data_IF_726569204024
#
_entry.id   IF_726569204024
#
_cell.length_a   1.000
_cell.length_b   1.000
_cell.length_c   1.000
_cell.angle_alpha   90.00
_cell.angle_beta   90.00
_cell.angle_gamma   90.00
#
_symmetry.space_group_name_H-M   'P 1'
#
loop_
_entity.id
_entity.type
_entity.pdbx_description
1 polymer ?
#
# COMPACT_ATOMS: atom_id res chain seq x y z
N UNK A 1 -6.60 -24.02 6.05
CA UNK A 1 -6.97 -22.43 5.73
C UNK A 1 -5.28 -22.00 6.07
N UNK A 2 -5.30 -20.84 6.05
CA UNK A 2 -3.99 -20.41 5.70
C UNK A 2 -3.24 -19.51 6.72
N UNK A 3 -4.43 -18.69 7.89
CA UNK A 3 -4.92 -18.39 8.93
C UNK A 3 -3.76 -16.68 8.59
N UNK A 4 -2.89 -16.29 9.47
CA UNK A 4 -2.17 -15.30 9.07
C UNK A 4 -0.67 -15.61 8.48
N UNK A 5 -0.72 -16.81 8.16
CA UNK A 5 0.94 -17.36 7.03
C UNK A 5 1.28 -16.77 5.86
N UNK A 6 0.01 -15.79 5.13
CA UNK A 6 0.00 -14.94 4.12
C UNK A 6 -0.37 -13.54 3.99
N UNK A 7 0.52 -12.61 3.68
CA UNK A 7 0.23 -11.30 3.30
C UNK A 7 -0.99 -10.69 2.09
N UNK A 8 -1.42 -10.10 2.86
CA UNK A 8 -3.07 -9.51 1.44
C UNK A 8 -2.38 -8.27 1.28
N UNK A 9 -1.86 -8.18 0.01
CA UNK A 9 -1.89 -7.22 -0.73
C UNK A 9 -2.70 -6.32 -1.61
N UNK A 10 -3.03 -4.96 -1.42
CA UNK A 10 -4.27 -4.44 -2.26
C UNK A 10 -3.41 -3.28 -3.25
N UNK A 11 -4.29 -3.18 -4.39
CA UNK A 11 -3.73 -2.20 -5.41
C UNK A 11 -4.93 -2.06 -5.44
N UNK A 12 -4.94 -0.08 -5.18
CA UNK A 12 -6.17 0.47 -5.59
C UNK A 12 -6.26 1.76 -6.52
N UNK A 13 -5.08 2.27 -6.63
CA UNK A 13 -4.83 3.36 -7.93
C UNK A 13 -4.91 4.93 -6.76
N UNK A 14 -5.55 4.32 -5.54
CA UNK A 14 -5.79 5.41 -4.46
C UNK A 14 -4.47 5.86 -3.58
N UNK A 15 -4.36 6.78 -3.54
CA UNK A 15 -3.21 7.17 -2.52
C UNK A 15 -3.97 6.83 -0.83
N UNK A 16 -3.08 6.16 -0.19
CA UNK A 16 -3.06 6.01 1.42
C UNK A 16 -3.94 7.50 2.24
N UNK A 17 -3.78 8.63 2.07
CA UNK A 17 -4.51 9.94 2.67
C UNK A 17 -5.48 9.77 1.90
N UNK A 18 -6.28 9.53 1.35
CA UNK A 18 -7.91 9.85 0.45
C UNK A 18 -8.29 8.48 0.85
N UNK A 19 -7.80 7.29 0.78
CA UNK A 19 -8.44 6.06 1.62
C UNK A 19 -8.50 5.85 2.63
N UNK A 20 -7.83 6.81 3.83
CA UNK A 20 -7.90 6.96 5.14
C UNK A 20 -8.70 7.72 5.70
N UNK A 21 -8.63 9.02 4.93
CA UNK A 21 -9.35 10.31 5.74
C UNK A 21 -10.97 10.29 4.92
N UNK A 22 -11.21 9.68 3.91
CA UNK A 22 -12.56 9.90 3.26
C UNK A 22 -13.52 8.91 3.77
N UNK A 23 -13.36 8.00 4.20
CA UNK A 23 -14.69 6.87 4.36
C UNK A 23 -14.70 5.90 5.64
N UNK A 24 -15.08 5.53 6.33
CA UNK A 24 -14.95 4.69 7.87
C UNK A 24 -14.68 3.02 6.86
N UNK A 25 -15.65 2.65 5.89
CA UNK A 25 -15.32 1.79 5.32
C UNK A 25 -14.12 1.41 4.36
N UNK A 26 -13.45 2.30 3.61
CA UNK A 26 -12.33 1.98 3.13
C UNK A 26 -10.84 2.05 4.45
N UNK A 27 -11.47 3.09 5.76
CA UNK A 27 -10.31 2.57 6.52
C UNK A 27 -10.31 1.29 7.20
N UNK A 28 -11.74 0.94 7.51
CA UNK A 28 -11.69 -0.60 7.82
C UNK A 28 -11.47 -1.42 6.67
N UNK A 29 -11.07 -1.43 5.18
CA UNK A 29 -10.72 -2.35 4.51
C UNK A 29 -9.23 -2.29 4.69
N UNK A 30 -8.39 -1.13 4.89
CA UNK A 30 -6.75 -0.65 4.88
C UNK A 30 -6.65 -1.69 6.05
N UNK A 31 -7.48 -1.72 7.17
CA UNK A 31 -7.11 -2.44 8.64
C UNK A 31 -7.10 -4.03 8.31
N UNK A 32 -7.70 -4.35 7.32
CA UNK A 32 -7.50 -5.82 7.40
C UNK A 32 -6.62 -6.34 5.99
N UNK A 33 -5.29 -5.19 5.66
CA UNK A 33 -4.45 -5.92 4.32
C UNK A 33 -3.09 -5.50 4.81
N UNK A 34 -1.93 -6.16 4.57
CA UNK A 34 -0.65 -5.83 5.20
C UNK A 34 0.25 -4.89 4.20
N UNK A 35 -0.33 -4.90 2.85
CA UNK A 35 0.63 -4.13 1.92
C UNK A 35 -0.52 -3.52 0.83
N UNK A 36 0.02 -1.99 0.84
CA UNK A 36 -1.31 -1.15 -0.09
C UNK A 36 0.07 -0.63 -1.20
N UNK A 37 -0.32 -0.93 -2.38
CA UNK A 37 0.14 -0.42 -3.90
C UNK A 37 -0.80 0.68 -3.80
N UNK A 38 -0.11 1.87 -3.67
CA UNK A 38 -0.60 3.08 -3.08
C UNK A 38 0.02 3.59 -4.62
N UNK A 39 -1.09 4.34 -4.65
CA UNK A 39 -1.17 5.56 -6.50
C UNK A 39 -2.11 5.10 -7.54
N UNK A 40 -1.87 6.13 -8.47
CA UNK A 40 -2.45 5.39 -10.16
C UNK A 40 -0.88 4.66 -10.78
N UNK A 41 -0.81 4.00 -11.44
CA UNK A 41 0.08 3.84 -12.77
C UNK A 41 0.10 5.11 -13.79
N UNK A 42 1.08 5.34 -14.30
CA UNK A 42 1.51 6.29 -14.68
C UNK A 42 2.36 6.09 -16.00
N UNK A 43 2.15 5.93 -16.90
CA UNK A 43 3.02 5.33 -18.15
C UNK A 43 4.56 6.61 -18.25
N UNK A 44 4.66 7.58 -18.37
CA UNK A 44 5.49 8.17 -18.90
C UNK A 44 6.13 8.32 -17.16
N UNK A 45 5.97 7.55 -16.59
CA UNK A 45 6.47 7.32 -15.02
C UNK A 45 7.30 5.93 -15.30
N UNK A 46 6.82 5.41 -15.59
CA UNK A 46 6.92 3.61 -16.22
C UNK A 46 8.40 3.56 -15.86
N UNK A 47 9.37 2.88 -14.90
CA UNK A 47 10.36 1.99 -15.03
C UNK A 47 10.57 0.52 -14.49
N UNK A 48 10.89 0.22 -15.07
CA UNK A 48 10.92 -1.64 -14.74
C UNK A 48 11.60 -1.52 -13.80
N UNK A 49 11.77 -2.96 -13.75
CA UNK A 49 12.66 -3.78 -12.32
C UNK A 49 11.87 -2.39 -11.16
N UNK A 50 11.23 -1.58 -10.91
CA UNK A 50 10.97 -1.40 -9.16
C UNK A 50 10.33 -2.60 -8.77
N UNK A 51 10.40 -2.46 -7.56
CA UNK A 51 10.20 -3.93 -6.58
C UNK A 51 8.67 -3.34 -6.30
N UNK A 52 7.76 -4.43 -6.82
CA UNK A 52 6.25 -4.96 -6.80
C UNK A 52 5.24 -3.37 -7.03
N UNK A 53 6.36 -2.56 -7.85
CA UNK A 53 5.24 -1.28 -8.66
C UNK A 53 5.64 -1.24 -10.01
N UNK A 54 4.79 -0.69 -10.65
CA UNK A 54 4.87 -0.21 -12.29
C UNK A 54 5.62 0.85 -12.45
N UNK A 55 5.24 2.19 -11.40
CA UNK A 55 5.64 3.59 -11.83
C UNK A 55 6.35 3.95 -11.08
N UNK A 56 7.08 4.87 -11.61
CA UNK A 56 8.00 6.01 -10.03
C UNK A 56 7.29 6.41 -9.10
N UNK A 57 6.12 6.67 -9.56
CA UNK A 57 5.00 7.98 -8.82
C UNK A 57 4.34 7.14 -7.06
N UNK A 58 4.35 5.66 -7.48
CA UNK A 58 3.58 4.59 -6.65
C UNK A 58 4.27 4.14 -5.15
N UNK A 59 3.55 4.15 -4.41
CA UNK A 59 4.20 3.97 -2.81
C UNK A 59 3.80 2.40 -2.67
N UNK A 60 4.71 1.38 -2.19
CA UNK A 60 4.05 0.21 -1.44
C UNK A 60 4.19 0.71 -0.13
N UNK A 61 3.14 0.56 0.58
CA UNK A 61 3.01 0.83 2.23
C UNK A 61 3.09 -0.44 2.78
N UNK A 62 3.85 -0.38 3.69
CA UNK A 62 3.24 -1.68 4.98
C UNK A 62 2.30 -0.82 6.03
N UNK A 63 1.15 -1.50 5.71
CA UNK A 63 -0.06 -0.75 6.58
C UNK A 63 0.09 -0.74 8.09
N UNK A 64 0.15 -2.05 8.77
CA UNK A 64 0.18 -2.26 10.12
C UNK A 64 1.42 -1.42 10.58
N UNK A 65 2.65 -0.98 10.31
CA UNK A 65 3.27 -0.18 10.09
C UNK A 65 2.97 1.48 10.19
N UNK A 66 2.08 1.55 9.26
CA UNK A 66 1.48 2.59 9.09
C UNK A 66 0.67 3.22 10.21
N UNK A 67 -0.35 2.36 10.22
CA UNK A 67 -1.44 2.39 11.59
C UNK A 67 -0.64 2.40 13.11
N UNK A 68 0.39 1.80 13.00
CA UNK A 68 1.10 2.13 14.29
C UNK A 68 1.81 3.28 14.66
N UNK A 69 2.62 4.06 13.58
CA UNK A 69 3.28 4.82 13.85
C UNK A 69 2.70 6.21 13.28
N UNK A 70 1.68 6.07 12.31
CA UNK A 70 0.93 7.40 11.05
C UNK A 70 1.58 7.68 10.54
N UNK A 71 3.02 6.94 9.97
CA UNK A 71 3.90 7.56 8.82
C UNK A 71 4.04 6.28 8.31
N UNK A 72 4.65 7.29 7.04
CA UNK A 72 5.54 6.09 6.04
C UNK A 72 6.97 5.92 5.86
N UNK A 73 7.25 4.91 6.76
CA UNK A 73 9.00 4.53 6.50
C UNK A 73 9.35 4.99 4.92
N UNK A 74 10.49 5.59 5.19
CA UNK A 74 11.36 5.39 4.05
C UNK A 74 12.03 3.90 3.46
N UNK A 75 12.14 3.50 3.76
CA UNK A 75 12.20 1.99 3.62
C UNK A 75 11.60 0.96 3.73
N UNK A 76 10.82 0.04 3.07
CA UNK A 76 10.22 -1.34 3.27
C UNK A 76 10.57 -2.45 2.99
N UNK A 77 11.16 -2.86 4.14
CA UNK A 77 11.46 -4.56 3.74
C UNK A 77 10.40 -5.32 4.11
N UNK A 78 9.72 -5.99 2.80
CA UNK A 78 8.98 -6.57 2.25
C UNK A 78 9.44 -8.26 2.71
N UNK A 79 9.49 -9.13 4.23
CA UNK A 79 9.76 -10.42 3.25
C UNK A 79 8.79 -11.51 3.28
#
# INVERSE_FOLDING_TARGET
>A
RFGQTKTIWMWTGFQLEFLWNEAHARRTLLKSIDVLVDGMFIEHLYKPNLPYKGSLNQRVIHIPTYIETLSIPKSIHIE
#
